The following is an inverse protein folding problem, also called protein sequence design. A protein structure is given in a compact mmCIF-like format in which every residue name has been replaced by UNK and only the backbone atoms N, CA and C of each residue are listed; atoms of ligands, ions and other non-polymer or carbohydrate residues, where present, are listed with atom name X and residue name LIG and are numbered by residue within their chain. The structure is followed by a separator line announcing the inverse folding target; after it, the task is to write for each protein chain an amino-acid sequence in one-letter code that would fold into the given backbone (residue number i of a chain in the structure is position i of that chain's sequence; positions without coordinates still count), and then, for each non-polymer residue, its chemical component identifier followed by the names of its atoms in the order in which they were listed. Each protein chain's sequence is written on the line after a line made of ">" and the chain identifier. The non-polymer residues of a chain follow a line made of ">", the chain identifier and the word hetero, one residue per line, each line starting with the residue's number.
data_IF_205768631319
#
_entry.id   IF_205768631319
#
_cell.length_a   1.000
_cell.length_b   1.000
_cell.length_c   1.000
_cell.angle_alpha   90.00
_cell.angle_beta   90.00
_cell.angle_gamma   90.00
#
_symmetry.space_group_name_H-M   'P 1'
#
loop_
_entity.id
_entity.type
_entity.pdbx_description
1 polymer ?
#
# COMPACT_ATOMS: atom_id res chain seq x y z
N UNK A 1 24.53 16.19 -24.94
CA UNK A 1 24.99 17.31 -23.76
C UNK A 1 25.07 18.25 -24.37
N UNK A 2 23.65 19.14 -23.56
CA UNK A 2 24.49 20.71 -23.75
C UNK A 2 23.43 21.05 -22.22
N UNK A 3 24.56 21.82 -21.39
CA UNK A 3 23.94 22.22 -20.60
C UNK A 3 22.76 23.21 -20.43
N UNK A 4 22.18 23.49 -18.92
CA UNK A 4 20.91 24.39 -19.29
C UNK A 4 21.60 25.30 -18.26
N UNK A 5 21.53 26.64 -18.67
CA UNK A 5 21.97 27.79 -17.87
C UNK A 5 20.90 28.53 -16.96
N UNK A 6 21.02 29.03 -16.18
CA UNK A 6 20.42 29.61 -14.62
C UNK A 6 20.01 30.64 -14.90
N UNK A 7 18.80 31.44 -15.22
CA UNK A 7 18.55 32.95 -15.79
C UNK A 7 17.42 33.44 -13.96
N UNK A 8 18.37 33.74 -13.27
CA UNK A 8 17.67 34.62 -12.17
C UNK A 8 17.47 36.05 -12.81
N UNK A 9 16.13 36.59 -12.95
CA UNK A 9 15.91 37.67 -12.61
C UNK A 9 14.60 38.10 -11.67
N UNK A 10 15.70 39.30 -10.80
CA UNK A 10 14.52 39.63 -9.91
C UNK A 10 13.73 41.01 -10.01
N UNK A 11 12.76 41.60 -9.22
CA UNK A 11 12.60 42.53 -9.08
C UNK A 11 11.78 42.78 -7.48
N UNK A 12 12.19 44.03 -7.18
CA UNK A 12 11.97 44.68 -5.77
C UNK A 12 10.51 45.21 -6.63
N UNK A 13 9.57 45.31 -5.14
CA UNK A 13 8.16 46.29 -5.33
C UNK A 13 7.79 46.46 -4.17
N UNK A 14 8.64 47.24 -3.37
CA UNK A 14 7.52 48.32 -1.82
C UNK A 14 6.39 48.49 -2.24
N UNK A 15 5.22 48.37 -1.59
CA UNK A 15 4.10 49.20 -1.55
C UNK A 15 3.65 49.02 -0.20
N UNK A 16 2.84 50.57 0.31
CA UNK A 16 3.04 50.90 1.70
C UNK A 16 1.81 50.18 2.92
N UNK A 17 2.20 50.50 3.84
CA UNK A 17 0.76 49.86 4.91
C UNK A 17 -0.26 50.74 5.42
N UNK A 18 -1.09 50.05 5.26
CA UNK A 18 -2.55 51.98 6.24
C UNK A 18 -2.91 50.79 7.52
N UNK A 19 -2.64 51.77 8.32
CA UNK A 19 -3.30 51.64 9.49
C UNK A 19 -5.49 51.57 9.38
N UNK A 20 -5.70 49.77 9.91
CA UNK A 20 -7.11 50.84 10.21
C UNK A 20 -7.46 50.11 11.66
N UNK A 21 -8.21 50.91 13.23
CA UNK A 21 -8.44 50.87 13.94
C UNK A 21 -9.59 50.12 14.69
N UNK A 22 -9.42 48.56 15.55
CA UNK A 22 -10.17 48.28 16.35
C UNK A 22 -11.27 48.84 17.21
N UNK A 23 -12.57 48.39 17.41
CA UNK A 23 -13.07 48.74 18.52
C UNK A 23 -13.32 47.98 19.13
N UNK A 24 -12.81 47.86 21.12
CA UNK A 24 -13.10 47.23 21.84
C UNK A 24 -14.56 46.47 21.93
N UNK A 25 -14.73 45.26 21.97
CA UNK A 25 -16.30 45.14 23.10
C UNK A 25 -15.68 43.99 24.24
N UNK A 26 -16.34 44.35 25.10
CA UNK A 26 -16.20 44.21 26.86
C UNK A 26 -17.84 42.88 26.71
N UNK A 27 -16.97 41.81 26.73
CA UNK A 27 -17.90 40.21 26.98
C UNK A 27 -17.79 40.50 28.84
N UNK A 28 -19.04 39.79 29.06
CA UNK A 28 -19.28 39.63 30.10
C UNK A 28 -19.72 38.39 30.45
N UNK A 29 -19.22 37.43 31.85
CA UNK A 29 -19.04 36.64 32.00
C UNK A 29 -19.66 35.83 32.95
N UNK A 30 -20.67 34.79 31.95
CA UNK A 30 -21.27 34.32 32.98
C UNK A 30 -21.24 32.67 33.62
N UNK A 31 -20.85 32.84 34.69
CA UNK A 31 -20.78 31.30 35.13
C UNK A 31 -21.94 30.26 35.01
N UNK A 32 -22.16 28.92 34.80
CA UNK A 32 -22.83 28.44 34.44
C UNK A 32 -22.13 27.01 35.35
N UNK A 33 -22.65 26.62 36.39
CA UNK A 33 -22.23 25.75 37.30
C UNK A 33 -23.50 24.43 37.18
N UNK A 34 -23.09 23.01 35.91
CA UNK A 34 -23.76 22.47 35.71
C UNK A 34 -23.52 21.40 36.09
N UNK A 35 -24.04 20.04 36.86
CA UNK A 35 -23.71 18.83 37.27
C UNK A 35 -22.71 17.72 35.91
N UNK A 36 -21.86 17.58 36.35
CA UNK A 36 -20.93 16.58 35.00
C UNK A 36 -21.68 15.12 35.39
N UNK A 37 -22.76 14.98 34.29
CA UNK A 37 -23.28 13.44 34.15
C UNK A 37 -21.83 12.69 33.62
N UNK A 38 -21.29 11.89 34.62
CA UNK A 38 -20.84 10.94 33.72
C UNK A 38 -21.16 10.08 33.05
N UNK A 39 -21.56 9.82 31.37
CA UNK A 39 -21.85 9.39 30.19
C UNK A 39 -20.84 8.66 30.06
N UNK A 40 -21.31 6.79 31.21
CA UNK A 40 -20.72 6.12 30.25
C UNK A 40 -21.25 6.12 29.01
N UNK A 41 -19.52 6.09 28.47
CA UNK A 41 -19.58 5.07 26.95
C UNK A 41 -19.86 3.95 26.88
N UNK A 42 -21.31 3.37 26.37
CA UNK A 42 -21.44 2.64 25.75
C UNK A 42 -20.87 2.23 24.76
N UNK A 43 -19.67 0.97 24.70
CA UNK A 43 -19.00 0.23 23.74
C UNK A 43 -20.22 -0.08 22.36
N UNK A 44 -20.50 0.44 21.40
CA UNK A 44 -21.00 0.49 20.40
C UNK A 44 -21.13 -1.34 20.23
N UNK A 45 -22.26 -2.33 20.28
CA UNK A 45 -21.78 -3.42 20.07
C UNK A 45 -21.58 -3.62 18.02
N UNK A 46 -20.35 -4.77 18.14
CA UNK A 46 -20.46 -4.43 16.59
C UNK A 46 -21.34 -4.44 16.06
N UNK A 47 -21.43 -3.73 14.49
CA UNK A 47 -22.22 -4.03 14.01
C UNK A 47 -22.74 -5.27 13.48
N UNK A 48 -24.26 -5.73 13.24
CA UNK A 48 -24.29 -7.11 12.63
C UNK A 48 -24.11 -7.31 11.08
N UNK A 49 -23.11 -8.40 10.76
CA UNK A 49 -23.18 -8.74 9.38
C UNK A 49 -23.78 -8.90 9.07
N UNK A 50 -24.14 -7.43 7.85
CA UNK A 50 -25.00 -7.85 6.65
C UNK A 50 -24.44 -9.11 5.72
N UNK A 51 -25.32 -9.85 5.70
CA UNK A 51 -24.63 -11.10 5.14
C UNK A 51 -23.95 -10.96 3.45
N UNK A 52 -22.93 -10.46 3.18
CA UNK A 52 -22.23 -10.24 2.38
C UNK A 52 -20.92 -11.04 2.49
N UNK A 53 -20.54 -11.97 1.33
CA UNK A 53 -19.39 -12.17 1.02
C UNK A 53 -17.92 -11.79 1.63
N UNK A 54 -17.45 -13.18 2.06
CA UNK A 54 -15.96 -12.81 2.75
C UNK A 54 -14.94 -11.33 1.20
N UNK A 55 -14.88 -10.31 2.01
CA UNK A 55 -13.85 -9.41 1.33
C UNK A 55 -12.55 -9.92 2.02
N UNK A 56 -10.94 -8.95 1.14
CA UNK A 56 -9.71 -9.18 1.04
C UNK A 56 -9.21 -7.79 0.30
N UNK A 57 -8.56 -7.34 1.00
CA UNK A 57 -7.20 -6.42 0.04
C UNK A 57 -6.07 -6.88 -0.02
N UNK A 58 -5.18 -5.77 0.02
CA UNK A 58 -3.60 -5.55 -0.03
C UNK A 58 -2.92 -7.22 0.27
N UNK A 59 -3.03 -7.80 -0.91
CA UNK A 59 -2.72 -9.16 -0.73
C UNK A 59 -0.69 -9.14 -1.48
N UNK A 60 -0.24 -10.08 -0.81
CA UNK A 60 1.05 -10.58 -0.85
C UNK A 60 1.78 -11.73 -0.86
N UNK A 61 2.29 -12.40 -1.71
CA UNK A 61 2.81 -13.22 -2.15
C UNK A 61 3.71 -13.93 -2.35
N UNK A 62 4.88 -14.49 -1.07
CA UNK A 62 6.21 -15.26 -1.57
C UNK A 62 6.15 -16.48 -1.67
N UNK A 63 6.56 -17.09 -2.50
CA UNK A 63 6.98 -18.45 -2.84
C UNK A 63 8.19 -18.92 -3.20
N UNK A 64 9.05 -19.71 -1.38
CA UNK A 64 10.32 -20.31 -1.65
C UNK A 64 10.11 -21.28 -2.28
N UNK A 65 10.63 -21.90 -3.73
CA UNK A 65 10.91 -22.71 -3.90
C UNK A 65 12.07 -23.89 -3.43
N UNK A 66 12.01 -25.41 -3.09
CA UNK A 66 12.27 -25.77 -1.94
C UNK A 66 13.73 -26.61 -3.38
N UNK A 67 13.94 -27.85 -2.70
CA UNK A 67 14.83 -28.53 -3.67
C UNK A 67 14.04 -29.20 -4.61
N UNK A 68 14.45 -29.05 -6.23
CA UNK A 68 14.06 -29.27 -6.96
C UNK A 68 13.18 -30.54 -7.15
N UNK A 69 14.10 -31.49 -6.81
CA UNK A 69 13.11 -33.14 -6.40
C UNK A 69 12.03 -33.45 -5.77
N UNK A 70 11.64 -32.02 -4.33
CA UNK A 70 10.40 -32.25 -3.90
C UNK A 70 9.00 -31.74 -4.44
N UNK A 71 9.00 -31.00 -5.29
CA UNK A 71 7.98 -30.75 -5.93
C UNK A 71 7.22 -29.78 -5.06
N UNK A 72 7.73 -28.94 -4.14
CA UNK A 72 7.60 -28.28 -2.92
C UNK A 72 7.79 -27.03 -2.50
N UNK A 73 7.42 -26.27 -2.46
CA UNK A 73 7.63 -24.85 -1.98
C UNK A 73 7.10 -24.37 -0.77
N UNK A 74 7.32 -22.99 -0.07
CA UNK A 74 7.10 -22.38 0.76
C UNK A 74 6.04 -21.30 0.57
N UNK A 75 5.16 -20.90 1.12
CA UNK A 75 3.88 -19.79 0.92
C UNK A 75 4.18 -19.05 2.02
N UNK A 76 4.49 -17.77 2.44
CA UNK A 76 4.38 -16.13 2.86
C UNK A 76 3.19 -15.81 2.61
N UNK A 77 2.12 -16.34 2.96
CA UNK A 77 0.80 -15.13 1.95
C UNK A 77 0.33 -13.96 3.17
N UNK A 78 0.64 -12.50 2.89
CA UNK A 78 0.09 -11.67 3.83
C UNK A 78 -1.25 -11.39 3.12
N UNK A 79 -2.17 -11.45 3.76
CA UNK A 79 -3.30 -10.93 3.27
C UNK A 79 -4.35 -9.72 4.20
N UNK A 80 -5.11 -9.15 3.76
CA UNK A 80 -6.02 -8.36 4.71
C UNK A 80 -7.36 -8.39 4.75
N UNK A 81 -7.94 -8.62 5.84
CA UNK A 81 -9.46 -8.99 6.16
C UNK A 81 -10.26 -7.74 5.85
N UNK A 82 -10.99 -7.48 4.70
CA UNK A 82 -11.99 -6.30 5.09
C UNK A 82 -13.25 -6.20 4.99
N UNK A 83 -13.90 -7.51 5.18
CA UNK A 83 -15.40 -7.64 5.78
C UNK A 83 -15.55 -7.14 7.25
N UNK A 84 -16.33 -5.72 7.62
CA UNK A 84 -16.74 -5.32 9.02
C UNK A 84 -17.72 -6.36 9.65
N UNK A 85 -17.14 -6.30 10.75
CA UNK A 85 -17.29 -7.37 12.00
C UNK A 85 -17.00 -8.56 12.14
N UNK A 86 -16.23 -9.28 10.87
CA UNK A 86 -15.64 -10.57 10.51
C UNK A 86 -14.54 -10.87 11.58
N UNK A 87 -14.64 -11.99 12.22
CA UNK A 87 -14.50 -12.87 13.40
C UNK A 87 -13.51 -13.93 12.51
N UNK A 88 -13.50 -14.17 11.57
CA UNK A 88 -12.93 -15.75 10.98
C UNK A 88 -12.67 -15.04 9.76
N UNK A 89 -11.49 -15.83 9.23
CA UNK A 89 -11.24 -15.71 7.41
C UNK A 89 -11.17 -16.87 6.92
N UNK A 90 -11.20 -17.28 5.89
CA UNK A 90 -11.66 -18.68 5.04
C UNK A 90 -10.18 -17.94 4.11
N UNK A 91 -9.42 -18.95 3.99
CA UNK A 91 -8.20 -19.27 2.85
C UNK A 91 -7.75 -20.34 2.19
N UNK A 92 -8.92 -20.43 1.04
CA UNK A 92 -8.43 -21.59 0.14
C UNK A 92 -6.80 -22.33 0.40
N UNK A 93 -7.43 -24.12 -0.05
CA UNK A 93 -6.19 -24.75 -0.47
C UNK A 93 -6.49 -24.79 -1.72
N UNK A 94 -5.88 -24.53 -2.49
CA UNK A 94 -5.58 -24.60 -4.00
C UNK A 94 -5.63 -26.42 -4.13
N UNK A 95 -6.65 -26.63 -4.98
CA UNK A 95 -7.34 -27.93 -5.42
C UNK A 95 -5.76 -28.72 -6.27
N UNK A 96 -5.70 -30.07 -5.54
CA UNK A 96 -4.32 -30.66 -6.20
C UNK A 96 -2.94 -30.29 -5.57
N UNK A 97 -2.94 -29.45 -4.83
CA UNK A 97 -2.03 -28.83 -3.80
C UNK A 97 -2.33 -29.62 -2.62
N UNK A 98 -0.82 -30.46 -1.93
CA UNK A 98 -1.04 -30.95 -0.99
C UNK A 98 -0.62 -30.26 0.46
N UNK A 99 -0.72 -29.41 1.27
CA UNK A 99 -0.72 -28.48 2.34
C UNK A 99 0.04 -29.29 3.27
N UNK A 100 1.41 -28.28 3.98
CA UNK A 100 1.55 -28.85 5.21
C UNK A 100 2.32 -27.76 5.95
N UNK A 101 2.73 -27.93 7.14
CA UNK A 101 3.60 -26.75 7.92
C UNK A 101 2.80 -25.40 8.18
N UNK A 102 1.57 -25.31 8.25
CA UNK A 102 0.30 -24.52 8.53
C UNK A 102 0.89 -23.09 9.60
N UNK A 103 0.81 -22.37 9.88
CA UNK A 103 0.78 -21.46 10.65
C UNK A 103 0.23 -19.77 10.42
N UNK A 104 -0.86 -19.49 11.37
CA UNK A 104 -0.75 -18.14 11.12
C UNK A 104 -0.76 -17.50 11.85
N UNK A 105 -0.54 -15.84 11.74
CA UNK A 105 -0.55 -15.33 12.76
C UNK A 105 -0.75 -13.74 12.41
N UNK A 106 -1.13 -12.88 13.44
CA UNK A 106 -1.69 -11.46 13.62
C UNK A 106 -0.94 -10.94 13.26
N UNK A 107 -0.56 -10.26 11.88
CA UNK A 107 0.30 -9.24 11.23
C UNK A 107 0.82 -7.80 11.98
N UNK A 108 -0.27 -7.19 12.99
CA UNK A 108 0.11 -6.61 13.85
C UNK A 108 0.48 -6.73 15.06
N UNK A 109 0.14 -7.92 15.49
CA UNK A 109 0.87 -8.21 16.72
C UNK A 109 2.06 -9.11 16.58
N UNK A 110 2.35 -10.01 15.51
CA UNK A 110 3.01 -10.99 15.39
C UNK A 110 2.34 -12.07 16.45
N UNK A 111 1.37 -12.31 17.13
CA UNK A 111 0.83 -13.61 17.58
C UNK A 111 0.66 -14.61 16.93
N UNK A 112 0.61 -15.57 17.57
CA UNK A 112 0.06 -16.78 16.62
C UNK A 112 -1.51 -16.62 16.76
N UNK A 113 -2.09 -16.87 15.77
CA UNK A 113 -3.89 -17.45 15.33
C UNK A 113 -4.33 -18.61 15.47
N UNK A 114 -5.69 -19.36 16.20
CA UNK A 114 -5.91 -20.21 16.17
C UNK A 114 -6.83 -21.02 14.45
N UNK A 115 -5.97 -21.95 14.08
CA UNK A 115 -6.69 -22.01 12.58
C UNK A 115 -7.10 -23.53 12.79
N UNK A 116 -8.16 -23.59 12.18
CA UNK A 116 -8.77 -25.36 12.01
C UNK A 116 -8.51 -25.58 9.86
N UNK A 117 -8.36 -27.21 9.50
CA UNK A 117 -8.83 -27.24 8.05
C UNK A 117 -10.66 -27.07 8.05
N UNK A 118 -10.94 -26.55 7.20
CA UNK A 118 -12.49 -27.40 7.32
C UNK A 118 -12.73 -27.62 5.42
N UNK A 119 -14.00 -28.80 5.23
CA UNK A 119 -14.55 -28.79 3.84
C UNK A 119 -15.06 -27.60 3.70
N UNK A 120 -15.57 -27.09 2.33
CA UNK A 120 -16.55 -26.27 1.61
C UNK A 120 -17.52 -25.98 2.13
N UNK A 121 -17.47 -27.37 2.27
CA UNK A 121 -19.10 -28.23 2.74
C UNK A 121 -19.68 -27.72 4.49
N UNK A 122 -18.52 -27.27 5.39
CA UNK A 122 -18.80 -27.11 6.42
C UNK A 122 -18.21 -25.48 6.53
N UNK A 123 -17.53 -24.55 5.64
CA UNK A 123 -17.58 -23.30 5.79
C UNK A 123 -18.31 -22.80 5.40
N UNK A 124 -19.05 -23.18 4.05
CA UNK A 124 -20.72 -22.91 4.11
C UNK A 124 -21.32 -22.68 4.58
N UNK A 125 -21.59 -22.83 6.07
CA UNK A 125 -22.27 -22.81 7.03
C UNK A 125 -22.18 -21.55 7.87
N UNK A 126 -20.79 -20.68 7.42
CA UNK A 126 -20.35 -19.12 7.73
C UNK A 126 -21.25 -18.22 6.39
N UNK A 127 -21.75 -17.19 7.64
CA UNK A 127 -22.88 -16.27 6.39
C UNK A 127 -21.38 -15.61 5.07
N UNK A 128 -20.39 -15.70 5.56
CA UNK A 128 -19.41 -15.42 4.43
C UNK A 128 -18.48 -16.05 3.51
N UNK A 129 -19.47 -17.12 3.65
CA UNK A 129 -18.81 -18.08 3.06
C UNK A 129 -19.81 -19.06 1.73
N UNK A 130 -21.18 -18.18 1.75
CA UNK A 130 -22.64 -19.53 1.72
C UNK A 130 -21.76 -20.11 -0.21
N UNK A 131 -21.64 -18.84 -1.24
CA UNK A 131 -21.52 -19.45 -2.58
C UNK A 131 -20.17 -20.17 -3.13
N UNK A 132 -19.43 -20.38 -1.79
CA UNK A 132 -18.08 -21.19 -1.88
C UNK A 132 -18.31 -22.39 -2.74
N UNK A 133 -17.08 -23.41 -3.22
CA UNK A 133 -17.08 -24.59 -3.50
C UNK A 133 -16.82 -25.49 -2.32
N UNK A 134 -17.99 -26.20 -2.27
CA UNK A 134 -18.05 -27.52 -1.22
C UNK A 134 -17.21 -28.61 -1.39
N UNK A 135 -16.23 -28.86 -2.73
CA UNK A 135 -15.52 -29.69 -2.54
C UNK A 135 -13.93 -29.03 -2.67
N UNK A 136 -13.64 -27.67 -2.02
CA UNK A 136 -12.46 -26.89 -1.86
C UNK A 136 -12.40 -27.00 0.14
N UNK A 137 -11.11 -26.97 0.39
CA UNK A 137 -10.35 -26.76 1.91
C UNK A 137 -10.30 -25.69 1.83
N UNK A 138 -10.50 -25.12 3.07
CA UNK A 138 -10.01 -23.85 3.78
C UNK A 138 -9.34 -24.12 4.94
N UNK A 139 -8.35 -23.62 5.23
CA UNK A 139 -7.66 -22.64 6.40
C UNK A 139 -8.52 -21.69 6.98
N UNK A 140 -9.67 -21.94 7.82
CA UNK A 140 -10.06 -20.78 8.52
C UNK A 140 -9.37 -20.36 9.67
N UNK A 141 -9.30 -19.07 9.91
CA UNK A 141 -8.29 -18.54 10.86
C UNK A 141 -9.65 -17.39 11.82
N UNK A 142 -9.23 -17.64 12.98
CA UNK A 142 -9.78 -16.52 13.80
C UNK A 142 -8.88 -15.98 14.36
N UNK A 143 -9.10 -14.57 13.68
CA UNK A 143 -9.11 -13.36 14.38
C UNK A 143 -8.92 -12.87 15.24
N UNK A 144 -8.27 -12.24 15.76
CA UNK A 144 -7.93 -11.69 17.16
C UNK A 144 -8.44 -10.78 17.56
N UNK A 145 -8.87 -10.07 16.61
CA UNK A 145 -10.52 -9.22 16.87
C UNK A 145 -10.99 -9.04 15.40
N UNK A 146 -12.99 -8.60 15.91
CA UNK A 146 -13.49 -8.38 14.79
C UNK A 146 -13.02 -6.91 13.79
N UNK A 147 -13.01 -7.68 12.49
CA UNK A 147 -12.45 -6.51 11.63
C UNK A 147 -13.27 -4.86 11.79
N UNK A 148 -12.72 -3.91 11.88
CA UNK A 148 -12.93 -2.74 12.19
C UNK A 148 -14.01 -1.97 10.97
N UNK A 149 -15.24 -1.22 11.39
CA UNK A 149 -15.77 -1.14 10.63
C UNK A 149 -15.63 -0.27 8.92
N UNK A 150 -14.12 0.79 9.52
CA UNK A 150 -13.77 1.31 8.29
C UNK A 150 -11.93 0.55 8.87
N UNK A 151 -12.12 -0.30 9.13
CA UNK A 151 -10.30 -0.87 9.34
C UNK A 151 -10.34 -2.39 8.62
N UNK A 152 -9.18 -3.18 9.22
CA UNK A 152 -8.47 -4.35 8.69
C UNK A 152 -8.55 -5.50 9.72
N UNK A 153 -7.73 -6.57 9.04
CA UNK A 153 -7.23 -7.53 9.93
C UNK A 153 -5.95 -7.86 8.94
N UNK A 154 -5.12 -7.29 9.21
CA UNK A 154 -4.16 -8.26 8.52
C UNK A 154 -3.69 -9.73 8.85
N UNK A 155 -3.31 -10.47 8.21
CA UNK A 155 -3.08 -12.08 8.53
C UNK A 155 -1.67 -12.16 7.73
N UNK A 156 -0.59 -12.72 8.13
CA UNK A 156 0.44 -13.76 7.45
C UNK A 156 0.40 -15.27 7.75
N UNK A 157 -0.19 -15.96 6.48
CA UNK A 157 -0.82 -17.41 6.85
C UNK A 157 0.74 -17.86 5.74
N UNK A 158 1.52 -18.78 7.15
CA UNK A 158 2.55 -19.78 5.84
C UNK A 158 2.22 -21.30 6.10
N UNK A 159 2.59 -21.44 5.00
CA UNK A 159 2.19 -23.19 4.64
C UNK A 159 3.52 -23.31 3.77
N UNK A 160 3.58 -24.77 3.40
CA UNK A 160 4.28 -25.55 2.13
C UNK A 160 3.07 -26.52 1.70
N UNK A 161 3.14 -25.82 0.11
CA UNK A 161 2.89 -26.97 -0.81
C UNK A 161 4.00 -27.86 -1.36
N UNK A 162 2.92 -29.29 -1.59
CA UNK A 162 3.60 -30.20 -2.72
C UNK A 162 2.80 -30.12 -4.03
N UNK A 163 3.41 -29.96 -4.90
CA UNK A 163 2.24 -29.62 -6.13
C UNK A 163 3.47 -29.85 -7.56
N UNK A 164 3.29 -31.00 -7.82
CA UNK A 164 4.60 -31.35 -9.17
C UNK A 164 4.09 -30.84 -10.39
N UNK A 165 2.69 -30.37 -10.12
CA UNK A 165 2.12 -30.07 -11.79
C UNK A 165 2.34 -28.62 -11.72
N UNK A 166 2.64 -27.44 -10.77
CA UNK A 166 2.97 -25.84 -10.79
C UNK A 166 4.94 -26.15 -10.62
N UNK A 167 5.65 -26.90 -9.66
CA UNK A 167 6.89 -27.11 -9.85
C UNK A 167 7.13 -28.49 -10.09
N UNK A 168 8.19 -28.43 -11.86
CA UNK A 168 8.99 -29.38 -11.26
C UNK A 168 10.45 -29.45 -12.51
N UNK A 169 10.63 -30.05 -12.88
CA UNK A 169 12.36 -30.87 -13.94
C UNK A 169 11.83 -30.50 -15.03
N UNK A 170 12.47 -30.12 -16.48
CA UNK A 170 12.34 -30.13 -17.49
C UNK A 170 13.84 -29.85 -18.05
N UNK A 171 14.61 -31.28 -18.33
CA UNK A 171 16.07 -31.60 -18.53
C UNK A 171 16.33 -31.51 -17.32
N UNK A 172 17.80 -30.02 -17.45
CA UNK A 172 18.39 -29.97 -16.49
C UNK A 172 17.58 -28.36 -15.81
N UNK A 173 16.68 -28.03 -16.12
CA UNK A 173 15.64 -26.99 -16.16
C UNK A 173 15.19 -27.61 -15.13
N UNK A 174 14.65 -26.48 -14.27
CA UNK A 174 13.44 -26.57 -12.88
C UNK A 174 12.43 -25.45 -13.65
N UNK A 175 11.02 -25.83 -13.95
CA UNK A 175 9.75 -24.82 -13.93
C UNK A 175 8.85 -24.41 -12.62
N UNK A 176 8.51 -23.39 -12.74
CA UNK A 176 7.56 -23.09 -11.76
C UNK A 176 6.68 -22.38 -13.07
N UNK A 177 5.05 -22.88 -12.78
CA UNK A 177 4.34 -22.62 -13.75
C UNK A 177 2.86 -22.64 -13.20
N UNK A 178 2.56 -21.41 -13.16
CA UNK A 178 1.22 -21.27 -11.58
C UNK A 178 0.83 -20.13 -11.85
N UNK A 179 -1.22 -20.35 -12.52
CA UNK A 179 -1.37 -18.85 -12.35
C UNK A 179 -2.10 -18.71 -11.14
N UNK A 180 -1.53 -17.30 -10.99
CA UNK A 180 -1.01 -16.42 -9.85
C UNK A 180 -2.75 -15.47 -9.75
N UNK A 181 -3.33 -15.14 -8.62
CA UNK A 181 -4.83 -14.74 -8.62
C UNK A 181 -4.45 -13.44 -7.94
N UNK A 182 -3.15 -13.62 -6.61
CA UNK A 182 -2.87 -12.64 -5.95
C UNK A 182 -2.24 -11.42 -6.74
N UNK A 183 -2.70 -10.25 -6.08
CA UNK A 183 -1.85 -9.04 -6.69
C UNK A 183 -0.83 -8.45 -6.65
N UNK A 184 0.36 -9.22 -5.37
CA UNK A 184 1.63 -8.75 -5.74
C UNK A 184 2.10 -10.43 -5.01
N UNK A 185 3.37 -10.36 -5.85
CA UNK A 185 3.72 -11.67 -6.18
C UNK A 185 5.60 -11.56 -6.07
N UNK A 186 5.92 -13.09 -5.19
CA UNK A 186 7.31 -13.27 -5.80
C UNK A 186 7.39 -14.31 -5.23
N UNK A 187 8.15 -14.93 -6.44
CA UNK A 187 9.21 -16.20 -6.14
C UNK A 187 10.85 -16.44 -6.10
N UNK A 188 11.10 -16.95 -5.34
CA UNK A 188 12.61 -17.15 -4.92
C UNK A 188 13.04 -18.75 -4.93
N UNK A 189 13.93 -18.66 -6.13
CA UNK A 189 14.89 -20.08 -6.41
C UNK A 189 15.74 -20.48 -5.57
N UNK A 190 15.92 -21.56 -5.92
CA UNK A 190 16.46 -22.74 -4.77
C UNK A 190 17.90 -22.19 -5.08
N UNK A 191 18.96 -22.30 -3.46
CA UNK A 191 19.93 -21.88 -3.93
C UNK A 191 21.08 -22.52 -5.25
N UNK A 192 21.50 -21.76 -5.59
CA UNK A 192 22.32 -22.31 -6.70
C UNK A 192 21.95 -21.84 -7.55
N UNK A 193 20.98 -21.85 -8.54
CA UNK A 193 19.73 -21.65 -9.57
C UNK A 193 19.87 -19.88 -9.86
N UNK A 194 20.40 -20.39 -11.31
CA UNK A 194 20.23 -19.11 -11.84
C UNK A 194 18.88 -18.96 -12.99
N UNK A 195 18.66 -17.80 -12.58
CA UNK A 195 17.07 -17.23 -13.41
C UNK A 195 17.35 -17.29 -15.52
N UNK A 196 16.65 -18.44 -16.09
CA UNK A 196 16.97 -18.34 -17.62
C UNK A 196 15.76 -17.69 -18.38
N UNK A 197 14.61 -18.03 -17.77
CA UNK A 197 12.96 -17.49 -18.53
C UNK A 197 11.99 -16.94 -17.18
N UNK A 198 11.31 -16.32 -17.84
CA UNK A 198 10.43 -15.15 -17.12
C UNK A 198 9.13 -14.93 -18.34
N UNK A 199 7.87 -15.47 -18.07
CA UNK A 199 7.04 -14.35 -19.28
C UNK A 199 6.21 -13.46 -18.74
N UNK A 200 6.50 -12.74 -17.12
CA UNK A 200 5.87 -11.89 -16.70
C UNK A 200 6.89 -10.67 -16.54
N UNK A 201 6.83 -9.74 -16.93
CA UNK A 201 7.74 -8.42 -16.53
C UNK A 201 7.62 -8.33 -15.08
N UNK A 202 9.09 -8.18 -14.63
CA UNK A 202 9.37 -8.71 -13.20
C UNK A 202 10.57 -8.26 -12.51
N UNK A 203 11.25 -7.84 -11.59
CA UNK A 203 12.25 -6.91 -11.25
C UNK A 203 12.80 -8.32 -10.48
N UNK A 204 13.71 -8.32 -10.77
CA UNK A 204 14.93 -9.54 -10.23
C UNK A 204 16.62 -8.88 -9.32
N UNK A 205 15.82 -9.93 -8.38
CA UNK A 205 17.14 -9.07 -6.84
C UNK A 205 17.68 -10.38 -6.44
N UNK A 206 19.08 -10.09 -6.03
CA UNK A 206 19.69 -11.13 -5.32
C UNK A 206 19.59 -11.13 -3.65
N UNK A 207 19.44 -11.79 -3.41
CA UNK A 207 18.82 -11.61 -2.34
C UNK A 207 20.31 -11.53 -0.91
N UNK A 208 20.36 -11.34 0.26
CA UNK A 208 21.91 -11.71 1.24
C UNK A 208 22.33 -12.97 0.94
N UNK A 209 21.24 -13.94 0.97
CA UNK A 209 21.76 -15.07 1.05
C UNK A 209 21.87 -16.01 -0.65
N UNK A 210 22.51 -15.08 -1.17
CA UNK A 210 22.43 -15.39 -2.66
C UNK A 210 21.57 -16.01 -3.40
N UNK A 211 19.86 -16.04 -3.51
CA UNK A 211 19.14 -16.44 -3.59
C UNK A 211 18.87 -15.66 -4.49
N UNK A 212 18.15 -15.60 -6.01
CA UNK A 212 17.03 -15.20 -7.12
C UNK A 212 16.16 -14.71 -6.73
N UNK A 213 15.17 -13.74 -5.78
CA UNK A 213 14.48 -13.54 -5.97
C UNK A 213 13.33 -12.52 -7.91
N UNK A 214 12.02 -13.12 -7.45
CA UNK A 214 11.10 -12.77 -9.00
C UNK A 214 10.21 -12.22 -8.49
N UNK A 215 10.46 -10.60 -8.56
CA UNK A 215 8.82 -10.26 -7.96
C UNK A 215 8.36 -9.01 -9.04
N UNK A 216 6.59 -9.31 -9.35
CA UNK A 216 5.84 -8.88 -9.57
C UNK A 216 4.81 -7.95 -9.11
N UNK A 217 3.94 -6.98 -9.88
CA UNK A 217 2.32 -6.96 -9.51
C UNK A 217 1.48 -7.27 -10.49
N UNK A 218 0.85 -7.97 -10.10
CA UNK A 218 -0.49 -8.23 -11.19
C UNK A 218 -1.12 -7.09 -11.56
N UNK A 219 -1.57 -6.60 -12.23
CA UNK A 219 -2.20 -5.21 -12.61
C UNK A 219 -3.14 -5.78 -13.22
N UNK A 220 -3.33 -6.76 -13.72
CA UNK A 220 -4.76 -7.24 -14.22
C UNK A 220 -5.73 -7.81 -13.64
N UNK A 221 -7.20 -7.96 -14.37
CA UNK A 221 -8.43 -8.38 -13.32
C UNK A 221 -8.32 -9.74 -13.61
N UNK A 222 -7.53 -10.42 -13.93
CA UNK A 222 -7.40 -12.26 -14.50
C UNK A 222 -6.32 -12.59 -13.29
N UNK A 223 -5.65 -13.91 -13.14
CA UNK A 223 -4.51 -14.45 -12.61
C UNK A 223 -3.69 -14.16 -13.94
N UNK A 224 -2.35 -13.94 -13.65
CA UNK A 224 -1.40 -14.06 -13.98
C UNK A 224 -0.77 -14.98 -14.64
N UNK A 225 -0.81 -15.64 -15.80
CA UNK A 225 0.05 -17.07 -15.90
C UNK A 225 1.44 -17.00 -16.08
N UNK A 226 1.75 -17.16 -14.39
CA UNK A 226 3.28 -17.28 -14.62
C UNK A 226 4.27 -18.44 -15.33
N UNK A 227 5.35 -18.23 -16.38
CA UNK A 227 5.97 -19.55 -16.56
C UNK A 227 7.53 -18.87 -16.34
N UNK A 228 7.91 -19.47 -15.21
CA UNK A 228 9.35 -19.25 -14.55
C UNK A 228 10.09 -20.41 -15.06
N UNK A 229 11.55 -19.82 -15.65
CA UNK A 229 12.66 -21.26 -15.73
C UNK A 229 14.16 -21.15 -14.73
N UNK A 230 14.57 -22.03 -14.58
CA UNK A 230 15.93 -21.92 -14.38
C UNK A 230 16.44 -22.98 -14.52
N UNK A 231 18.14 -22.96 -14.13
CA UNK A 231 18.53 -23.92 -14.21
C UNK A 231 20.12 -23.96 -12.71
N UNK A 232 20.58 -24.60 -12.84
CA UNK A 232 21.46 -25.04 -11.69
C UNK A 232 22.64 -23.81 -12.37
N UNK A 233 23.25 -22.64 -11.59
CA UNK A 233 23.99 -22.04 -11.72
C UNK A 233 25.85 -22.48 -12.19
N UNK A 234 26.78 -22.21 -12.99
CA UNK A 234 28.33 -22.67 -12.80
C UNK A 234 28.52 -22.35 -10.91
N UNK A 235 29.13 -23.05 -10.51
CA UNK A 235 29.23 -23.10 -9.23
C UNK A 235 30.76 -22.05 -9.59
N UNK A 236 30.16 -20.93 -9.16
CA UNK A 236 31.22 -19.76 -8.70
C UNK A 236 32.23 -20.52 -7.36
N UNK A 237 33.15 -20.64 -7.41
CA UNK A 237 33.80 -21.44 -6.24
C UNK A 237 33.46 -20.60 -4.79
N UNK A 238 33.45 -20.92 -3.35
CA UNK A 238 32.58 -20.29 -2.56
C UNK A 238 33.37 -18.45 -2.10
N UNK A 239 32.13 -17.95 -3.04
CA UNK A 239 31.92 -16.70 -2.89
C UNK A 239 31.67 -16.69 -1.14
N UNK A 240 32.15 -15.76 -0.46
CA UNK A 240 31.89 -16.02 1.09
C UNK A 240 31.07 -14.71 1.17
N UNK A 241 29.90 -15.90 1.15
CA UNK A 241 28.38 -15.08 1.19
C UNK A 241 28.67 -14.70 2.86
N UNK A 242 28.35 -13.21 3.17
CA UNK A 242 28.60 -12.32 4.23
C UNK A 242 27.23 -13.31 5.53
N UNK A 243 27.75 -13.45 6.09
CA UNK A 243 27.08 -14.24 7.13
C UNK A 243 25.76 -12.83 7.91
N UNK A 244 24.43 -12.94 7.09
CA UNK A 244 24.02 -12.00 7.67
C UNK A 244 23.04 -12.49 8.34
N UNK A 245 22.92 -12.24 9.99
CA UNK A 245 22.37 -13.12 11.03
C UNK A 245 20.46 -12.84 11.27
N UNK A 246 20.23 -14.06 10.98
CA UNK A 246 18.79 -14.27 10.69
C UNK A 246 17.33 -13.53 11.21
N UNK A 247 18.14 -12.30 11.93
CA UNK A 247 17.38 -11.77 12.58
C UNK A 247 16.70 -9.69 11.51
N UNK A 248 17.40 -10.21 10.30
CA UNK A 248 17.45 -9.06 8.91
C UNK A 248 16.48 -9.30 8.42
N UNK A 249 14.96 -8.53 8.17
CA UNK A 249 14.06 -8.53 7.38
C UNK A 249 14.78 -7.73 6.10
N UNK A 250 16.05 -8.12 5.87
CA UNK A 250 17.15 -7.76 4.70
C UNK A 250 16.78 -7.01 3.48
N UNK A 251 15.53 -7.45 3.05
CA UNK A 251 15.00 -7.13 1.92
C UNK A 251 14.13 -5.37 1.88
N UNK A 252 13.95 -5.13 3.28
CA UNK A 252 13.10 -3.91 3.96
C UNK A 252 14.66 -2.60 3.75
N UNK A 253 15.60 -3.24 4.70
CA UNK A 253 16.65 -2.29 4.66
C UNK A 253 17.09 -1.65 3.28
N UNK A 254 17.29 -0.52 3.56
CA UNK A 254 18.07 0.01 2.21
C UNK A 254 19.67 -0.39 2.15
N UNK A 255 20.17 -0.20 1.22
CA UNK A 255 21.65 -0.67 1.21
C UNK A 255 22.30 1.13 1.44
N UNK A 256 23.17 0.62 3.02
CA UNK A 256 23.90 1.86 3.63
C UNK A 256 24.71 2.18 2.13
N UNK A 257 24.95 3.39 2.29
CA UNK A 257 26.14 4.01 0.61
C UNK A 257 25.48 4.06 -0.47
N UNK A 258 24.34 3.69 -1.01
CA UNK A 258 23.81 3.61 -2.39
C UNK A 258 23.03 4.74 -2.38
N UNK A 259 23.19 5.69 -3.29
CA UNK A 259 22.40 6.22 -4.12
C UNK A 259 20.87 5.82 -4.00
N UNK A 260 19.98 7.00 -3.70
CA UNK A 260 18.52 6.68 -4.07
C UNK A 260 17.87 5.88 -5.22
N UNK A 261 18.94 6.31 -6.26
CA UNK A 261 18.28 5.15 -7.67
C UNK A 261 19.45 3.64 -8.15
N UNK A 262 20.32 3.58 -6.91
CA UNK A 262 21.17 2.03 -6.99
C UNK A 262 20.54 1.24 -5.93
N UNK A 263 19.80 2.24 -4.69
CA UNK A 263 18.41 0.80 -3.89
C UNK A 263 18.13 0.29 -4.77
N UNK A 264 18.45 -1.25 -4.57
CA UNK A 264 17.96 -2.44 -4.71
C UNK A 264 16.58 -2.98 -3.82
N UNK A 265 15.29 -2.09 -3.59
CA UNK A 265 14.36 -3.29 -2.35
C UNK A 265 13.30 -3.55 -3.49
N UNK A 266 12.79 -4.68 -3.07
CA UNK A 266 11.39 -5.33 -3.45
C UNK A 266 10.56 -4.23 -3.49
N UNK A 267 10.08 -4.12 -4.33
CA UNK A 267 9.16 -3.03 -4.60
C UNK A 267 7.75 -3.95 -4.60
N UNK A 268 7.50 -5.19 -4.69
CA UNK A 268 6.15 -5.64 -4.60
C UNK A 268 5.94 -5.79 -3.33
N UNK A 269 6.75 -6.34 -2.17
CA UNK A 269 6.61 -6.39 -0.96
C UNK A 269 6.08 -4.91 -0.28
N UNK A 270 6.52 -3.72 -0.96
CA UNK A 270 6.52 -2.56 -0.13
C UNK A 270 4.30 -2.29 -0.07
N UNK A 271 4.17 -2.33 1.37
CA UNK A 271 2.63 -2.76 1.46
C UNK A 271 2.55 -0.56 0.98
N UNK A 272 3.01 0.39 0.68
CA UNK A 272 2.96 1.46 0.59
C UNK A 272 1.72 1.66 -0.73
N UNK A 273 0.80 2.72 -0.40
CA UNK A 273 -0.07 3.07 -1.47
C UNK A 273 -1.16 4.58 -1.63
N UNK A 274 -1.07 4.86 -2.49
CA UNK A 274 -1.37 6.38 -2.36
C UNK A 274 -2.39 6.17 -3.54
N UNK A 275 -4.03 6.73 -2.60
CA UNK A 275 -4.98 6.86 -3.83
C UNK A 275 -5.05 8.20 -3.84
N UNK A 276 -5.17 8.60 -5.29
CA UNK A 276 -5.42 10.38 -5.25
C UNK A 276 -7.00 11.00 -6.06
N UNK A 277 -7.42 11.41 -5.18
CA UNK A 277 -9.17 11.45 -5.98
C UNK A 277 -9.06 13.11 -6.55
N UNK A 278 -9.20 13.47 -7.86
CA UNK A 278 -9.19 14.80 -8.11
C UNK A 278 -10.35 15.39 -8.34
N UNK A 279 -10.25 16.65 -7.50
CA UNK A 279 -11.68 17.34 -7.84
C UNK A 279 -11.34 18.24 -9.25
N UNK A 280 -12.36 19.12 -8.72
CA UNK A 280 -13.12 19.68 -10.20
C UNK A 280 -11.92 20.93 -10.37
N UNK A 281 -11.25 20.88 -11.51
CA UNK A 281 -9.90 21.48 -11.94
C UNK A 281 -9.03 22.65 -12.02
N UNK A 282 -10.50 23.22 -11.57
CA UNK A 282 -10.62 24.89 -11.14
C UNK A 282 -10.20 24.94 -9.86
N UNK A 283 -10.02 23.87 -8.86
CA UNK A 283 -10.31 23.96 -7.67
C UNK A 283 -8.48 23.96 -7.27
N UNK A 284 -7.97 23.52 -7.89
CA UNK A 284 -6.69 22.93 -8.28
C UNK A 284 -5.88 21.38 -6.87
N UNK A 285 -7.21 21.28 -6.17
CA UNK A 285 -7.68 20.38 -5.22
C UNK A 285 -7.52 19.44 -5.53
N UNK A 286 -7.14 18.01 -4.87
CA UNK A 286 -7.17 17.04 -4.74
C UNK A 286 -7.21 16.41 -3.22
N UNK A 287 -8.27 15.36 -3.01
CA UNK A 287 -7.92 14.71 -1.58
C UNK A 287 -7.52 13.40 -2.45
N UNK A 288 -6.63 12.61 -1.18
CA UNK A 288 -5.61 11.34 -0.82
C UNK A 288 -5.87 11.01 0.17
N UNK A 289 -5.77 9.33 0.29
CA UNK A 289 -5.32 9.05 1.01
C UNK A 289 -4.39 8.08 1.23
N UNK A 290 -3.47 7.98 1.86
CA UNK A 290 -1.87 6.85 1.64
C UNK A 290 -2.23 5.88 3.13
N UNK A 291 -1.63 4.80 2.50
CA UNK A 291 -1.63 3.45 3.53
C UNK A 291 -0.75 3.33 3.64
N UNK A 292 0.40 3.37 5.24
CA UNK A 292 1.58 3.12 5.38
C UNK A 292 1.64 1.63 6.47
N UNK A 293 2.44 1.19 6.51
CA UNK A 293 2.78 0.09 7.67
C UNK A 293 4.37 0.70 8.10
N UNK A 294 4.37 0.85 9.73
CA UNK A 294 5.45 0.99 10.47
C UNK A 294 5.74 0.21 11.02
N UNK A 295 7.20 -0.79 10.76
CA UNK A 295 7.20 -1.63 11.74
C UNK A 295 8.68 -1.66 12.11
N UNK A 296 8.97 -0.12 12.26
CA UNK A 296 10.47 -0.11 13.14
C UNK A 296 10.32 0.04 14.40
N UNK A 297 11.13 -0.89 15.50
CA UNK A 297 11.09 -0.45 16.80
C UNK A 297 11.10 0.29 17.25
N UNK A 298 10.34 1.08 18.36
CA UNK A 298 10.77 2.78 18.82
C UNK A 298 10.09 3.61 18.13
N UNK A 299 9.42 3.76 16.83
CA UNK A 299 8.85 4.74 16.04
C UNK A 299 7.70 5.14 16.29
N UNK A 300 7.54 6.26 17.38
CA UNK A 300 6.21 7.04 17.79
C UNK A 300 5.64 7.76 16.82
N UNK A 301 5.66 7.84 15.84
CA UNK A 301 5.03 9.52 15.03
C UNK A 301 5.53 8.83 13.41
N UNK A 302 4.83 9.38 12.88
CA UNK A 302 4.94 9.58 11.16
C UNK A 302 4.63 11.13 10.94
N UNK A 303 5.76 11.69 10.11
CA UNK A 303 5.84 12.99 9.66
C UNK A 303 5.50 13.00 7.99
N UNK A 304 4.23 13.61 7.82
CA UNK A 304 4.06 13.65 6.14
C UNK A 304 4.90 15.35 5.66
N UNK A 305 5.74 15.34 5.07
CA UNK A 305 6.44 16.47 4.58
C UNK A 305 5.54 16.73 3.37
N UNK A 306 4.82 17.91 3.56
CA UNK A 306 3.99 18.46 2.16
C UNK A 306 5.01 19.02 0.93
N UNK A 307 5.19 18.70 -0.10
CA UNK A 307 5.47 18.62 -1.31
C UNK A 307 5.24 20.14 -1.60
N UNK A 308 6.71 20.90 -1.78
CA UNK A 308 6.38 22.44 -2.34
C UNK A 308 5.61 22.82 -3.41
N UNK A 309 5.43 23.66 -3.15
CA UNK A 309 4.14 24.39 -4.12
C UNK A 309 2.89 23.75 -3.66
N UNK A 310 3.02 23.21 -2.58
CA UNK A 310 1.29 22.46 -2.57
C UNK A 310 1.44 23.24 -0.91
N UNK A 311 0.22 23.02 -0.85
CA UNK A 311 -0.83 23.54 0.96
C UNK A 311 -1.40 22.20 1.17
N UNK A 312 -1.84 21.72 2.00
CA UNK A 312 -2.30 20.75 3.22
C UNK A 312 -3.59 21.09 3.82
N UNK A 313 -4.67 20.41 3.41
CA UNK A 313 -5.90 21.01 4.80
C UNK A 313 -6.59 19.67 5.34
N UNK A 314 -7.03 19.84 6.33
CA UNK A 314 -8.04 18.58 6.77
C UNK A 314 -7.25 17.13 6.84
N UNK A 315 -6.29 17.26 7.63
CA UNK A 315 -5.30 15.97 7.80
C UNK A 315 -6.09 15.05 8.81
N UNK A 316 -6.09 13.65 8.63
CA UNK A 316 -7.10 13.30 9.66
C UNK A 316 -6.21 11.87 8.90
N UNK A 317 -6.27 10.73 10.26
CA UNK A 317 -5.11 9.65 10.61
C UNK A 317 -5.81 8.73 11.51
N UNK A 318 -6.04 7.36 11.47
CA UNK A 318 -6.10 6.32 12.22
C UNK A 318 -6.02 4.89 11.58
N UNK A 319 -5.52 3.95 12.86
CA UNK A 319 -4.74 2.62 12.90
C UNK A 319 -5.70 1.23 12.28
N UNK A 320 -5.51 1.18 10.84
CA UNK A 320 -6.57 0.36 10.22
C UNK A 320 -6.83 -0.71 10.87
N UNK A 321 -5.41 -1.36 11.32
CA UNK A 321 -5.83 -2.34 12.35
C UNK A 321 -6.93 -2.46 13.57
N UNK A 322 -7.12 -1.28 14.27
CA UNK A 322 -7.88 -1.27 15.05
C UNK A 322 -8.86 -0.21 14.75
N UNK A 323 -9.30 0.65 14.10
CA UNK A 323 -10.19 1.83 13.79
C UNK A 323 -9.99 2.81 14.68
N UNK A 324 -8.70 3.19 15.35
CA UNK A 324 -8.72 4.02 16.20
C UNK A 324 -7.83 5.05 15.15
N UNK A 325 -8.78 6.72 16.11
CA UNK A 325 -8.56 7.75 15.50
C UNK A 325 -7.35 8.11 16.10
N UNK A 326 -6.66 9.06 15.54
CA UNK A 326 -4.80 9.50 15.94
C UNK A 326 -5.21 11.18 15.47
N UNK A 327 -4.77 11.37 16.39
CA UNK A 327 -4.50 13.02 16.31
C UNK A 327 -3.53 13.06 15.29
N UNK A 328 -3.86 14.28 14.59
CA UNK A 328 -2.58 15.39 13.61
C UNK A 328 -2.53 16.62 13.72
N UNK A 329 -1.29 16.76 13.58
CA UNK A 329 -0.86 18.58 14.29
C UNK A 329 -0.24 18.63 12.34
N UNK A 330 -0.79 20.10 12.31
CA UNK A 330 -0.27 20.94 11.06
C UNK A 330 1.11 21.93 11.91
N UNK A 331 2.57 20.86 11.35
CA UNK A 331 3.55 22.02 11.46
C UNK A 331 4.22 22.81 10.87
N UNK A 332 5.09 23.63 10.95
CA UNK A 332 6.29 24.36 9.39
C UNK A 332 7.02 23.36 10.52
N UNK A 333 8.30 23.66 9.34
CA UNK A 333 9.96 23.21 9.79
C UNK A 333 10.16 24.22 9.98
N UNK A 334 10.25 25.51 10.73
CA UNK A 334 10.47 26.48 11.79
C UNK A 334 9.66 25.37 13.00
N UNK A 335 8.60 24.75 13.28
CA UNK A 335 8.44 24.62 14.59
C UNK A 335 8.86 22.94 15.29
N UNK A 336 9.40 21.95 13.79
CA UNK A 336 9.98 20.78 14.21
C UNK A 336 10.95 21.48 14.72
N UNK A 337 12.05 22.77 13.84
CA UNK A 337 13.55 22.99 14.47
C UNK A 337 13.44 23.36 15.84
N UNK A 338 12.47 23.98 16.24
CA UNK A 338 12.01 24.66 17.89
C UNK A 338 11.53 23.24 18.79
N UNK A 339 11.28 22.06 18.22
CA UNK A 339 10.54 21.07 18.87
C UNK A 339 11.78 19.78 18.91
N UNK A 340 13.05 20.11 18.34
CA UNK A 340 13.82 19.54 18.19
C UNK A 340 13.45 17.94 17.44
N UNK A 341 12.48 18.03 16.89
CA UNK A 341 11.85 16.96 15.82
C UNK A 341 12.74 17.00 14.68
N UNK A 342 13.49 16.00 14.37
CA UNK A 342 14.12 15.06 13.34
C UNK A 342 13.24 14.98 11.90
N UNK A 343 13.35 15.62 11.08
CA UNK A 343 12.22 15.31 9.64
C UNK A 343 12.75 13.90 8.79
N UNK A 344 14.07 13.15 8.81
CA UNK A 344 14.44 13.04 8.33
C UNK A 344 15.51 13.07 7.26
N UNK A 345 15.39 14.34 6.68
CA UNK A 345 15.33 14.67 5.07
C UNK A 345 15.58 16.35 5.46
N UNK A 346 16.21 17.10 4.46
CA UNK A 346 15.97 18.56 4.57
C UNK A 346 14.57 19.07 4.96
N UNK A 347 14.53 20.16 5.37
CA UNK A 347 12.64 20.98 5.32
C UNK A 347 13.34 22.75 5.10
N UNK A 348 12.65 23.49 4.62
CA UNK A 348 12.41 24.84 4.54
C UNK A 348 11.75 25.17 5.86
N UNK A 349 12.24 26.44 6.35
CA UNK A 349 11.08 26.81 7.80
C UNK A 349 9.93 26.96 7.27
N UNK A 350 9.43 26.94 5.69
CA UNK A 350 7.93 26.85 5.49
C UNK A 350 7.19 26.11 4.94
N UNK A 351 8.09 25.41 4.96
CA UNK A 351 7.54 23.60 4.51
C UNK A 351 6.26 22.88 5.69
N UNK A 352 5.23 23.04 4.85
CA UNK A 352 4.35 22.17 6.03
C UNK A 352 4.50 20.90 5.89
N UNK A 353 4.05 20.61 7.42
CA UNK A 353 4.06 19.04 7.90
C UNK A 353 2.73 18.91 8.40
N UNK A 354 2.61 17.64 8.03
CA UNK A 354 1.74 17.03 9.16
C UNK A 354 2.15 15.81 10.26
N UNK A 355 2.01 16.06 11.67
CA UNK A 355 2.76 15.27 12.57
C UNK A 355 1.43 14.63 13.00
N UNK A 356 1.35 13.03 13.00
CA UNK A 356 0.61 11.78 13.62
C UNK A 356 1.59 10.58 14.55
N UNK A 357 1.12 11.33 15.43
CA UNK A 357 1.83 10.39 16.80
C UNK A 357 0.99 9.27 16.86
N UNK A 358 1.72 7.86 17.53
CA UNK A 358 1.03 6.88 17.40
C UNK A 358 1.53 5.78 18.63
N UNK A 359 1.16 5.23 19.05
CA UNK A 359 1.70 3.97 20.33
C UNK A 359 2.99 3.41 19.69
N UNK A 360 4.26 3.83 20.54
CA UNK A 360 5.34 3.12 20.09
C UNK A 360 5.60 1.63 19.25
N UNK A 361 6.19 1.69 18.32
CA UNK A 361 6.10 0.18 17.77
C UNK A 361 7.26 -0.83 18.36
N UNK A 362 6.39 -1.84 19.20
CA UNK A 362 7.40 -2.97 19.47
C UNK A 362 7.73 -3.90 18.56
N UNK A 363 9.41 -4.71 19.57
CA UNK A 363 9.90 -5.30 18.39
C UNK A 363 8.99 -6.35 17.76
N UNK A 364 9.12 -6.91 16.74
CA UNK A 364 7.97 -8.30 16.38
C UNK A 364 6.67 -7.58 15.80
N UNK A 365 5.92 -6.19 16.05
CA UNK A 365 4.89 -5.94 15.49
C UNK A 365 4.55 -4.93 14.56
N UNK A 366 3.79 -4.34 14.07
CA UNK A 366 3.83 -3.30 13.19
C UNK A 366 2.40 -2.56 12.86
N UNK A 367 2.19 -1.22 12.41
CA UNK A 367 0.87 -0.47 12.89
C UNK A 367 0.98 -0.05 11.30
N UNK A 368 -0.59 -0.29 11.48
CA UNK A 368 -1.20 0.32 9.78
C UNK A 368 -2.07 1.71 9.98
N UNK A 369 -1.22 2.38 8.99
CA UNK A 369 -2.06 3.71 8.93
C UNK A 369 -2.53 4.38 7.48
N UNK A 370 -3.88 4.82 7.80
CA UNK A 370 -4.28 5.61 7.03
C UNK A 370 -4.34 6.71 7.19
N UNK A 371 -3.56 7.65 6.22
CA UNK A 371 -3.47 9.12 6.35
C UNK A 371 -4.25 9.49 5.17
N UNK A 372 -5.27 10.11 5.81
CA UNK A 372 -6.07 11.21 4.75
C UNK A 372 -5.88 12.63 4.39
N UNK A 373 -5.52 13.46 3.46
CA UNK A 373 -5.70 14.78 3.17
C UNK A 373 -5.85 15.04 2.24
N UNK A 374 -5.86 16.71 1.68
CA UNK A 374 -6.41 17.30 1.01
C UNK A 374 -5.33 18.03 0.25
N UNK A 375 -4.72 18.13 -0.82
CA UNK A 375 -3.76 19.33 -1.46
C UNK A 375 -4.18 20.18 -2.41
N UNK A 376 -3.51 21.59 -1.89
CA UNK A 376 -3.91 22.41 -3.51
C UNK A 376 -3.02 22.64 -3.88
N UNK A 377 -2.68 22.26 -5.24
CA UNK A 377 -1.10 21.98 -6.05
C UNK A 377 -1.31 22.70 -7.24
N UNK A 378 -1.57 23.94 -7.34
CA UNK A 378 -1.69 24.51 -8.78
C UNK A 378 -0.80 24.33 -9.98
N UNK A 379 0.36 23.59 -9.42
CA UNK A 379 1.73 23.63 -10.55
C UNK A 379 1.63 22.12 -11.04
N UNK A 380 0.91 21.25 -10.03
CA UNK A 380 0.85 19.61 -10.33
C UNK A 380 -0.89 19.45 -10.63
N UNK A 381 -1.19 20.29 -10.47
CA UNK A 381 -2.94 20.21 -10.88
C UNK A 381 -3.61 21.01 -11.40
N UNK A 382 -4.56 21.51 -12.61
CA UNK A 382 -4.64 22.23 -13.13
C UNK A 382 -5.97 22.41 -14.72
N UNK A 383 -6.59 23.26 -14.75
CA UNK A 383 -7.01 23.42 -16.15
C UNK A 383 -6.39 23.91 -16.91
N UNK A 384 -6.17 23.30 -18.50
CA UNK A 384 -5.31 24.19 -19.24
C UNK A 384 -6.03 24.36 -20.52
N UNK A 385 -7.01 25.54 -20.69
CA UNK A 385 -8.09 25.69 -21.79
C UNK A 385 -9.40 24.71 -20.99
N UNK A 386 -9.36 23.68 -21.93
CA UNK A 386 -10.89 22.80 -21.68
C UNK A 386 -10.32 21.32 -21.31
N UNK A 387 -8.78 21.49 -21.14
CA UNK A 387 -8.14 20.00 -20.69
C UNK A 387 -8.03 20.19 -19.10
N UNK A 388 -7.97 19.07 -18.09
CA UNK A 388 -7.52 19.01 -17.42
C UNK A 388 -6.02 18.61 -17.32
N UNK A 389 -5.36 18.70 -16.50
CA UNK A 389 -3.84 18.43 -16.61
C UNK A 389 -3.31 18.01 -15.24
N UNK A 390 -3.05 17.12 -14.92
CA UNK A 390 -2.33 16.40 -13.75
C UNK A 390 -0.88 15.90 -14.08
N UNK A 391 -0.30 16.62 -13.57
CA UNK A 391 1.32 16.59 -13.65
C UNK A 391 2.11 16.45 -12.40
N UNK A 392 2.91 14.93 -11.82
CA UNK A 392 3.18 14.71 -10.47
C UNK A 392 3.97 13.51 -10.62
N UNK A 393 5.66 13.77 -9.91
CA UNK A 393 6.24 12.44 -9.50
C UNK A 393 5.70 11.55 -8.88
N UNK A 394 5.41 10.74 -8.49
CA UNK A 394 4.88 9.18 -7.95
C UNK A 394 5.94 8.23 -7.73
N UNK A 395 6.28 8.31 -6.00
CA UNK A 395 7.44 8.07 -6.03
C UNK A 395 6.83 6.38 -4.72
N UNK A 396 5.66 6.05 -5.04
CA UNK A 396 5.54 5.00 -4.28
C UNK A 396 5.27 4.25 -4.74
N UNK A 397 5.68 2.46 -4.72
CA UNK A 397 5.11 1.57 -5.30
C UNK A 397 4.02 1.54 -5.86
N UNK A 398 2.84 1.80 -5.30
CA UNK A 398 1.59 1.58 -6.22
C UNK A 398 0.88 3.21 -5.85
N UNK A 399 0.17 3.71 -7.02
CA UNK A 399 -0.30 4.78 -6.61
C UNK A 399 -1.79 4.49 -7.36
N UNK A 400 -2.37 4.87 -7.44
CA UNK A 400 -4.03 5.43 -8.23
C UNK A 400 -4.51 6.60 -8.50
N UNK A 401 -4.96 7.26 -9.61
CA UNK A 401 -5.53 8.76 -9.70
C UNK A 401 -6.91 8.27 -10.61
N UNK A 402 -7.80 8.97 -9.89
CA UNK A 402 -9.35 9.10 -9.89
C UNK A 402 -9.60 10.37 -10.47
N UNK A 403 -10.20 10.02 -11.64
CA UNK A 403 -10.58 11.32 -12.33
C UNK A 403 -11.97 12.04 -11.62
N UNK A 404 -12.51 13.29 -11.86
CA UNK A 404 -13.42 13.89 -11.28
C UNK A 404 -14.60 13.82 -12.33
N UNK A 405 -15.73 13.45 -11.94
CA UNK A 405 -16.91 12.84 -12.29
C UNK A 405 -17.27 13.96 -13.28
N UNK A 406 -17.41 13.25 -14.36
CA UNK A 406 -17.85 13.95 -15.73
C UNK A 406 -16.58 14.45 -16.83
N UNK A 407 -15.45 13.45 -16.30
CA UNK A 407 -14.29 13.75 -16.95
C UNK A 407 -13.99 12.13 -17.41
N UNK A 408 -13.70 12.61 -19.04
CA UNK A 408 -12.72 11.44 -19.66
C UNK A 408 -11.15 11.67 -20.08
N UNK A 409 -10.49 10.25 -19.75
CA UNK A 409 -9.31 10.56 -20.04
C UNK A 409 -8.84 10.66 -21.57
N UNK A 410 -7.92 11.83 -21.75
CA UNK A 410 -7.44 11.87 -23.26
C UNK A 410 -6.06 11.58 -23.01
N UNK A 411 -4.75 11.68 -22.40
CA UNK A 411 -3.16 11.05 -22.43
C UNK A 411 -3.03 10.25 -21.07
N UNK A 412 -2.00 9.80 -21.38
CA UNK A 412 -1.19 9.23 -19.79
C UNK A 412 0.12 9.09 -20.00
N UNK A 413 0.94 9.45 -20.19
CA UNK A 413 2.35 9.29 -20.04
C UNK A 413 3.52 7.76 -19.95
N UNK A 414 2.44 7.46 -19.00
CA UNK A 414 2.64 6.18 -18.16
C UNK A 414 1.98 5.39 -18.48
N UNK A 415 2.16 4.11 -18.60
CA UNK A 415 1.58 2.41 -18.53
C UNK A 415 0.57 2.82 -17.12
N UNK A 416 -0.64 2.63 -17.11
CA UNK A 416 -1.46 2.68 -16.12
C UNK A 416 -2.42 1.52 -16.67
N UNK A 417 -3.20 0.82 -15.51
CA UNK A 417 -4.20 -0.20 -16.17
C UNK A 417 -5.44 1.05 -15.49
N UNK A 418 -6.28 1.07 -16.23
CA UNK A 418 -7.82 1.86 -16.54
C UNK A 418 -8.78 1.16 -16.46
N UNK A 419 -9.82 1.86 -15.48
CA UNK A 419 -10.92 1.09 -14.94
C UNK A 419 -11.53 2.19 -14.38
N UNK A 420 -13.57 1.75 -15.03
CA UNK A 420 -14.44 2.49 -14.70
C UNK A 420 -14.99 2.03 -13.63
N UNK A 421 -15.39 3.35 -12.89
CA UNK A 421 -16.05 2.78 -10.94
C UNK A 421 -17.20 2.83 -11.75
N UNK A 422 -18.29 2.26 -10.33
CA UNK A 422 -19.36 2.08 -10.27
C UNK A 422 -20.17 3.18 -10.91
N UNK A 423 -19.18 4.50 -10.00
CA UNK A 423 -19.70 5.55 -10.23
C UNK A 423 -20.12 6.61 -11.84
N UNK A 424 -19.07 5.86 -12.53
CA UNK A 424 -18.84 6.48 -13.63
C UNK A 424 -17.33 7.24 -13.95
N UNK A 425 -16.53 7.28 -12.88
CA UNK A 425 -15.50 7.93 -12.98
C UNK A 425 -14.53 7.24 -13.64
N UNK A 426 -13.32 7.81 -13.99
CA UNK A 426 -11.87 6.40 -14.52
C UNK A 426 -11.05 6.75 -13.07
N UNK A 427 -10.66 5.35 -12.95
CA UNK A 427 -9.39 5.23 -12.32
C UNK A 427 -8.40 5.03 -12.72
N UNK A 428 -6.79 5.24 -12.84
CA UNK A 428 -5.75 4.91 -13.40
C UNK A 428 -4.62 4.30 -12.42
N UNK A 429 -4.47 3.19 -12.07
CA UNK A 429 -3.42 2.50 -11.38
C UNK A 429 -1.95 2.12 -12.11
N UNK A 430 -1.00 2.84 -11.20
CA UNK A 430 0.32 2.94 -11.57
C UNK A 430 1.26 2.01 -10.82
N UNK A 431 1.88 1.27 -11.44
CA UNK A 431 3.07 0.79 -11.25
C UNK A 431 4.49 1.26 -10.97
N UNK A 432 4.74 1.74 -10.00
CA UNK A 432 6.46 2.09 -9.82
C UNK A 432 7.44 0.63 -9.45
N UNK A 433 7.82 0.22 -10.20
CA UNK A 433 8.99 -0.74 -9.71
C UNK A 433 10.57 -0.39 -9.67
N UNK A 434 10.69 0.92 -9.81
CA UNK A 434 11.66 2.09 -10.40
C UNK A 434 12.38 2.22 -8.47
N UNK A 435 13.15 2.13 -7.69
CA UNK A 435 13.66 2.33 -6.43
C UNK A 435 13.03 4.66 -6.35
N UNK A 436 13.38 4.92 -7.43
CA UNK A 436 13.04 6.46 -7.68
C UNK A 436 11.36 6.49 -8.45
N UNK A 437 11.29 7.78 -8.03
CA UNK A 437 10.02 8.39 -8.67
C UNK A 437 9.71 8.23 -10.33
N UNK A 438 8.74 7.64 -10.85
CA UNK A 438 8.03 8.19 -11.94
C UNK A 438 6.82 9.32 -12.53
N UNK A 439 7.59 10.10 -13.42
CA UNK A 439 6.76 11.79 -13.85
C UNK A 439 5.66 11.07 -14.39
N UNK A 440 4.31 11.39 -13.87
CA UNK A 440 3.30 10.69 -14.40
C UNK A 440 2.52 12.46 -14.78
N UNK A 441 2.31 12.61 -16.33
CA UNK A 441 1.28 13.49 -16.95
C UNK A 441 0.25 12.40 -17.53
N UNK A 442 -1.11 13.60 -16.85
CA UNK A 442 -2.24 12.66 -17.20
C UNK A 442 -3.14 14.07 -18.07
N UNK A 443 -3.88 13.54 -18.93
CA UNK A 443 -4.78 14.84 -19.35
C UNK A 443 -6.57 13.94 -19.57
N UNK A 444 -7.33 15.12 -19.20
CA UNK A 444 -8.42 14.57 -19.30
C UNK A 444 -9.84 15.74 -20.33
N UNK A 445 -10.64 15.43 -20.63
CA UNK A 445 -11.69 17.04 -21.11
C UNK A 445 -13.00 16.02 -20.70
N UNK A 446 -13.88 17.19 -20.42
CA UNK A 446 -15.31 17.09 -20.15
C UNK A 446 -15.73 16.19 -20.88
N UNK A 447 -17.10 15.10 -20.68
CA UNK A 447 -18.05 14.82 -21.21
C UNK A 447 -19.19 16.01 -21.57
N UNK A 448 -19.18 16.28 -22.83
CA UNK A 448 -20.57 16.87 -23.68
C UNK A 448 -21.45 15.94 -22.78
N UNK A 449 -22.45 16.66 -22.34
CA UNK A 449 -24.16 15.50 -21.77
C UNK A 449 -23.99 15.63 -23.70
N UNK A 450 -24.69 14.65 -23.77
CA UNK A 450 -25.50 14.46 -24.94
C UNK A 450 -26.82 14.49 -24.98
N UNK A 451 -27.26 15.92 -25.61
CA UNK A 451 -28.52 16.42 -25.61
C UNK A 451 -29.28 15.16 -26.07
N UNK A 452 -30.34 14.98 -24.81
CA UNK A 452 -31.32 13.92 -24.49
C UNK A 452 -32.46 14.58 -26.13
N UNK A 453 -32.28 13.57 -27.02
CA UNK A 453 -33.04 13.59 -28.07
C UNK A 453 -34.54 12.91 -27.45
N UNK A 454 -35.34 13.76 -26.73
CA UNK A 454 -36.73 13.62 -26.47
C UNK A 454 -37.19 12.80 -27.68
N UNK A 455 -37.51 11.48 -28.27
CA UNK A 455 -38.58 11.07 -29.35
C UNK A 455 -39.85 10.64 -28.32
#
# INVERSE_FOLDING_TARGET
>A
MRPYEDRRLGAQGEFPLSRRIFPTIAAGMMLFTGPISRAQQQIAAPPALSATKQTEGDEYTRYELLAPGTASFKISYEVTATTPGAQVYFNPIRKGSAASDEAVFDAMTGDPLKFEIVTGAEARKDPLMTDEDASTNYIKVHLARPVPADGQGRLLILKTYKDPKSYYRVRDAIVFDRSLSIRRNTVVLPAGYELIGCNIPSQVLTQPDGRIAISFVNAGSTEAPLILRAKPGAQTGPSAVPHVPAESKSWEAPFDGETEKERLSERAHQDRDIVYFLQQPETHAFSLYHDYTESRPGTDKYLNIVREGSTVSDPSAYILDTGEKLSTRLLTGADLAADKIDPGEPVKPTTQIVLIPFPPVKKGQSIRLRISETYTAPGSYRLDGDELVFDRSLGRPRNAVILPAGWYLTASTIPATVTQLPDGRVRLDFWNGRPDSIDVLMKAKRRVASASTAH
#
